data_IF_998082115325
#
_entry.id   IF_998082115325
#
_cell.length_a   1.000
_cell.length_b   1.000
_cell.length_c   1.000
_cell.angle_alpha   90.00
_cell.angle_beta   90.00
_cell.angle_gamma   90.00
#
_symmetry.space_group_name_H-M   'P 1'
#
loop_
_entity.id
_entity.type
_entity.pdbx_description
1 polymer ?
#
# COMPACT_ATOMS: atom_id res chain seq x y z
N UNK A 1 5.83 -4.75 -38.15
CA UNK A 1 4.88 -5.72 -37.43
C UNK A 1 5.56 -7.21 -37.76
N UNK A 2 5.43 -7.96 -39.04
CA UNK A 2 5.77 -9.50 -39.34
C UNK A 2 6.90 -9.93 -38.39
N UNK A 3 8.11 -8.98 -38.15
CA UNK A 3 9.61 -8.96 -37.15
C UNK A 3 9.09 -9.37 -35.51
N UNK A 4 7.90 -8.48 -35.38
CA UNK A 4 7.57 -8.41 -33.86
C UNK A 4 6.77 -9.50 -33.49
N UNK A 5 6.01 -9.98 -34.80
CA UNK A 5 5.19 -11.59 -34.61
C UNK A 5 6.09 -12.69 -34.55
N UNK A 6 6.77 -12.86 -35.12
CA UNK A 6 7.88 -13.53 -34.84
C UNK A 6 8.88 -13.73 -33.79
N UNK A 7 9.13 -12.23 -33.23
CA UNK A 7 9.82 -12.37 -32.05
C UNK A 7 9.07 -12.77 -31.25
N UNK A 8 7.40 -12.75 -31.06
CA UNK A 8 6.59 -12.91 -29.77
C UNK A 8 6.45 -14.27 -30.11
N UNK A 9 6.71 -15.31 -31.22
CA UNK A 9 6.16 -16.89 -31.01
C UNK A 9 7.01 -17.02 -30.33
N UNK A 10 8.64 -16.77 -31.09
CA UNK A 10 10.09 -17.02 -29.99
C UNK A 10 9.66 -16.78 -28.69
N UNK A 11 9.27 -15.92 -28.10
CA UNK A 11 9.35 -15.60 -26.65
C UNK A 11 8.23 -16.63 -26.25
N UNK A 12 6.72 -16.90 -26.47
CA UNK A 12 5.96 -18.00 -26.27
C UNK A 12 6.46 -19.26 -26.23
N UNK A 13 7.25 -19.89 -27.37
CA UNK A 13 7.38 -21.23 -27.50
C UNK A 13 9.37 -21.45 -26.35
N UNK A 14 9.48 -20.31 -25.90
CA UNK A 14 10.18 -20.25 -24.63
C UNK A 14 9.59 -20.19 -23.46
N UNK A 15 8.76 -19.58 -23.39
CA UNK A 15 8.05 -19.69 -22.22
C UNK A 15 7.26 -21.09 -21.69
N UNK A 16 6.52 -21.71 -22.77
CA UNK A 16 6.29 -23.00 -22.72
C UNK A 16 7.16 -23.97 -22.62
N UNK A 17 8.61 -24.26 -23.65
CA UNK A 17 9.78 -24.94 -22.80
C UNK A 17 10.28 -24.57 -20.90
N UNK A 18 10.47 -23.69 -20.74
CA UNK A 18 10.43 -22.85 -19.49
C UNK A 18 9.19 -24.38 -18.53
N UNK A 19 8.31 -23.44 -18.65
CA UNK A 19 6.92 -24.49 -18.11
C UNK A 19 7.14 -25.81 -18.07
N UNK A 20 7.08 -26.72 -19.17
CA UNK A 20 7.88 -28.05 -19.09
C UNK A 20 8.89 -28.04 -18.50
N UNK A 21 9.96 -27.31 -18.68
CA UNK A 21 11.17 -27.57 -17.79
C UNK A 21 11.31 -28.07 -16.40
N UNK A 22 10.49 -27.08 -15.80
CA UNK A 22 9.96 -26.72 -14.57
C UNK A 22 9.04 -28.24 -13.78
N UNK A 23 8.09 -28.43 -15.01
CA UNK A 23 7.19 -29.42 -14.17
C UNK A 23 8.15 -31.10 -14.15
N UNK A 24 8.47 -30.96 -15.10
CA UNK A 24 9.85 -32.03 -15.34
C UNK A 24 10.84 -32.34 -14.42
N UNK A 25 11.76 -31.36 -13.98
CA UNK A 25 12.62 -30.87 -13.43
C UNK A 25 12.65 -30.42 -12.02
N UNK A 26 12.89 -31.52 -10.98
CA UNK A 26 13.16 -30.72 -9.56
C UNK A 26 14.36 -29.91 -9.51
N UNK A 27 14.67 -29.05 -10.39
CA UNK A 27 15.91 -28.59 -10.58
C UNK A 27 16.19 -26.94 -10.48
N UNK A 28 15.98 -26.51 -9.48
CA UNK A 28 16.21 -25.35 -9.73
C UNK A 28 17.63 -24.17 -10.56
N UNK A 29 18.46 -24.60 -10.80
CA UNK A 29 19.02 -24.45 -11.29
C UNK A 29 19.26 -24.29 -13.14
N UNK A 30 18.24 -25.33 -13.38
CA UNK A 30 17.99 -25.17 -14.55
C UNK A 30 16.09 -24.46 -14.56
N UNK A 31 15.44 -23.94 -13.88
CA UNK A 31 14.72 -23.41 -14.18
C UNK A 31 15.23 -22.07 -13.86
N UNK A 32 16.68 -21.52 -12.94
CA UNK A 32 16.99 -20.45 -12.96
C UNK A 32 17.53 -19.66 -14.63
N UNK A 33 18.05 -21.24 -15.24
CA UNK A 33 18.63 -20.89 -16.37
C UNK A 33 17.91 -20.49 -17.37
N UNK A 34 16.88 -21.12 -17.38
CA UNK A 34 15.81 -20.86 -18.55
C UNK A 34 15.08 -19.53 -18.26
N UNK A 35 14.74 -19.36 -17.06
CA UNK A 35 14.18 -17.99 -16.51
C UNK A 35 15.16 -17.39 -16.63
N UNK A 36 16.39 -16.61 -16.89
CA UNK A 36 17.49 -15.87 -17.20
C UNK A 36 17.33 -15.45 -19.24
N UNK A 37 17.33 -16.62 -19.60
CA UNK A 37 17.00 -16.94 -21.38
C UNK A 37 15.54 -16.30 -21.57
N UNK A 38 14.97 -16.44 -20.67
CA UNK A 38 13.47 -15.54 -20.83
C UNK A 38 13.55 -14.46 -20.98
N UNK A 39 14.00 -13.75 -19.98
CA UNK A 39 14.24 -12.98 -19.82
C UNK A 39 15.18 -11.62 -20.34
N UNK A 40 16.13 -12.27 -21.63
CA UNK A 40 17.19 -11.84 -21.90
C UNK A 40 16.34 -11.78 -23.74
N UNK A 41 15.31 -12.35 -23.76
CA UNK A 41 14.75 -12.23 -25.21
C UNK A 41 13.58 -11.45 -24.83
N UNK A 42 12.74 -11.28 -23.88
CA UNK A 42 11.73 -10.67 -22.97
C UNK A 42 11.95 -8.81 -23.04
N UNK A 43 13.41 -8.39 -22.84
CA UNK A 43 13.63 -7.41 -22.22
C UNK A 43 13.50 -6.47 -23.70
N UNK A 44 14.29 -6.93 -25.07
CA UNK A 44 14.32 -5.64 -26.04
C UNK A 44 13.13 -6.35 -26.84
N UNK A 45 12.30 -6.97 -27.05
CA UNK A 45 11.13 -7.26 -27.22
C UNK A 45 9.58 -6.69 -26.59
N UNK A 46 9.81 -6.19 -25.14
CA UNK A 46 9.14 -5.36 -24.16
C UNK A 46 9.23 -4.30 -24.70
N UNK A 47 10.84 -3.37 -24.73
CA UNK A 47 11.58 -2.21 -25.37
C UNK A 47 10.73 -1.55 -27.19
N UNK A 48 10.23 -2.59 -27.75
CA UNK A 48 9.91 -2.32 -28.76
C UNK A 48 8.51 -1.94 -28.98
N UNK A 49 7.64 -2.94 -27.79
CA UNK A 49 6.03 -2.95 -27.65
C UNK A 49 5.63 -1.55 -26.88
N UNK A 50 6.76 -1.05 -26.13
CA UNK A 50 5.83 0.16 -25.74
C UNK A 50 5.72 1.68 -26.08
N UNK A 51 7.00 1.72 -27.38
CA UNK A 51 6.33 3.13 -28.02
C UNK A 51 4.97 2.74 -29.09
N UNK A 52 4.67 1.79 -28.53
CA UNK A 52 3.01 1.89 -29.90
C UNK A 52 2.14 2.29 -28.53
N UNK A 53 2.48 2.47 -27.49
CA UNK A 53 1.24 3.07 -26.91
C UNK A 53 0.06 2.96 -26.70
N UNK A 54 -0.77 1.60 -26.81
CA UNK A 54 -1.38 0.93 -26.97
C UNK A 54 -1.92 0.41 -25.50
N UNK A 55 -3.38 0.61 -25.04
CA UNK A 55 -3.97 0.51 -23.63
C UNK A 55 -4.04 -0.81 -23.06
N UNK A 56 -4.10 -1.71 -24.25
CA UNK A 56 -4.42 -3.30 -24.80
C UNK A 56 -2.89 -4.12 -24.34
N UNK A 57 -1.93 -3.52 -25.22
CA UNK A 57 -0.39 -3.99 -24.88
C UNK A 57 -0.17 -3.63 -23.59
N UNK A 58 -0.34 -2.27 -23.24
CA UNK A 58 0.42 -2.36 -21.95
C UNK A 58 -0.08 -2.73 -20.57
N UNK A 59 -1.48 -3.41 -20.32
CA UNK A 59 -1.99 -3.82 -19.69
C UNK A 59 -1.64 -5.56 -19.82
N UNK A 60 -1.15 -5.88 -20.87
CA UNK A 60 -0.42 -7.61 -20.62
C UNK A 60 0.64 -7.18 -20.28
N UNK A 61 1.45 -6.61 -21.06
CA UNK A 61 3.04 -5.89 -20.27
C UNK A 61 3.03 -6.25 -18.91
N UNK A 62 2.52 -5.19 -17.99
CA UNK A 62 1.99 -4.79 -16.92
C UNK A 62 1.64 -6.49 -16.07
N UNK A 63 0.99 -7.02 -16.67
CA UNK A 63 0.67 -8.37 -16.32
C UNK A 63 2.26 -9.64 -15.90
N UNK A 64 2.62 -9.44 -17.33
CA UNK A 64 3.80 -10.21 -17.59
C UNK A 64 5.31 -9.82 -16.59
N UNK A 65 5.74 -8.57 -16.60
CA UNK A 65 5.75 -8.01 -15.13
C UNK A 65 5.94 -8.26 -14.00
N UNK A 66 4.22 -8.22 -13.62
CA UNK A 66 4.43 -8.49 -12.40
C UNK A 66 3.79 -10.12 -11.84
N UNK A 67 3.82 -11.25 -13.33
CA UNK A 67 4.52 -12.37 -13.16
C UNK A 67 5.82 -12.32 -12.88
N UNK A 68 6.70 -11.79 -13.48
CA UNK A 68 8.25 -11.86 -13.95
C UNK A 68 8.06 -11.46 -12.40
N UNK A 69 8.27 -10.47 -11.56
CA UNK A 69 8.34 -10.04 -10.33
C UNK A 69 8.32 -11.52 -9.19
N UNK A 70 6.86 -11.95 -9.22
CA UNK A 70 6.52 -13.10 -8.80
C UNK A 70 7.48 -14.12 -8.59
N UNK A 71 8.26 -14.74 -10.44
CA UNK A 71 9.08 -15.84 -10.34
C UNK A 71 10.23 -15.11 -9.75
N UNK A 72 10.75 -14.08 -9.73
CA UNK A 72 12.15 -13.93 -9.22
C UNK A 72 12.22 -14.36 -7.57
N UNK A 73 10.59 -13.84 -6.81
CA UNK A 73 10.40 -14.40 -5.36
C UNK A 73 10.51 -15.83 -5.58
N UNK A 74 9.83 -16.48 -6.19
CA UNK A 74 9.97 -18.03 -6.35
C UNK A 74 11.28 -18.40 -6.47
N UNK A 75 12.33 -18.34 -7.57
CA UNK A 75 13.27 -18.83 -7.44
C UNK A 75 14.23 -18.14 -6.64
N UNK A 76 14.14 -17.13 -5.85
CA UNK A 76 15.21 -16.85 -4.75
C UNK A 76 16.51 -15.62 -5.94
N UNK A 77 15.69 -15.35 -6.78
CA UNK A 77 16.69 -13.96 -7.48
C UNK A 77 16.87 -12.93 -7.12
N UNK A 78 18.01 -12.41 -6.81
CA UNK A 78 18.16 -11.27 -6.51
C UNK A 78 17.46 -9.96 -7.26
N UNK A 79 16.66 -9.06 -7.08
CA UNK A 79 16.03 -8.15 -7.56
C UNK A 79 16.41 -7.07 -7.67
N UNK A 80 17.28 -7.26 -9.08
CA UNK A 80 17.83 -5.91 -9.65
C UNK A 80 17.11 -4.75 -10.33
N UNK A 81 17.48 -4.18 -9.58
CA UNK A 81 16.63 -2.47 -9.97
C UNK A 81 16.77 -2.30 -11.33
N UNK A 82 15.29 -2.47 -12.35
CA UNK A 82 15.78 -1.89 -13.87
C UNK A 82 15.22 -0.39 -13.80
N UNK A 83 16.22 -0.03 -14.08
CA UNK A 83 16.17 1.61 -14.26
C UNK A 83 15.57 1.94 -15.51
N UNK A 84 15.22 1.15 -16.78
CA UNK A 84 14.32 1.04 -18.08
C UNK A 84 13.24 1.17 -17.54
N UNK A 85 12.85 0.55 -16.33
CA UNK A 85 11.50 0.09 -16.11
C UNK A 85 11.10 1.40 -15.05
N UNK A 86 11.81 1.96 -14.16
CA UNK A 86 11.80 2.92 -13.43
C UNK A 86 11.06 4.22 -14.21
N UNK A 87 12.04 4.48 -15.17
CA UNK A 87 11.86 5.46 -16.35
C UNK A 87 10.44 5.47 -17.23
N UNK A 88 10.26 4.38 -17.60
CA UNK A 88 9.10 3.97 -18.49
C UNK A 88 8.05 4.37 -17.17
N UNK A 89 7.69 3.91 -16.14
CA UNK A 89 6.98 4.29 -15.29
C UNK A 89 6.84 5.59 -15.14
N UNK A 90 7.70 6.25 -14.43
CA UNK A 90 7.47 7.77 -14.38
C UNK A 90 7.49 8.79 -15.76
N UNK A 91 7.29 7.96 -16.63
CA UNK A 91 6.85 8.95 -18.27
C UNK A 91 5.16 8.36 -18.27
N UNK A 92 5.15 7.65 -17.89
CA UNK A 92 3.82 7.18 -17.96
C UNK A 92 2.88 8.33 -16.89
N UNK A 93 3.92 8.22 -15.90
CA UNK A 93 3.08 8.81 -14.76
C UNK A 93 3.16 10.57 -14.99
N UNK A 94 4.03 10.84 -15.83
CA UNK A 94 4.05 12.38 -16.56
C UNK A 94 2.93 13.02 -17.60
N UNK A 95 2.60 11.36 -18.78
CA UNK A 95 1.43 11.94 -19.25
C UNK A 95 0.60 11.31 -18.48
N UNK A 96 0.14 11.25 -17.47
CA UNK A 96 -1.64 10.66 -16.84
C UNK A 96 -1.52 12.04 -15.94
N UNK A 97 -0.59 12.62 -15.17
CA UNK A 97 -0.52 13.46 -15.03
C UNK A 97 -0.81 15.10 -15.54
N UNK A 98 -0.14 15.11 -16.79
CA UNK A 98 -0.21 16.24 -17.81
C UNK A 98 -1.58 15.98 -18.58
N UNK A 99 -2.22 14.94 -18.40
CA UNK A 99 -3.87 14.80 -18.92
C UNK A 99 -4.45 15.16 -17.57
N UNK A 100 -4.40 14.82 -16.71
CA UNK A 100 -4.89 14.80 -15.40
C UNK A 100 -5.18 16.31 -14.71
N UNK A 101 -4.06 17.10 -15.54
CA UNK A 101 -4.46 18.89 -15.59
C UNK A 101 -4.68 19.45 -16.38
N UNK A 102 -4.93 18.86 -17.74
CA UNK A 102 -5.46 19.46 -19.01
C UNK A 102 -6.91 19.33 -18.92
N UNK A 103 -7.74 17.81 -18.49
CA UNK A 103 -8.75 17.85 -17.94
C UNK A 103 -9.60 18.15 -17.30
N UNK A 104 -9.10 18.64 -15.98
CA UNK A 104 -9.80 19.49 -14.93
C UNK A 104 -10.14 20.40 -15.48
N UNK A 105 -11.27 20.76 -15.38
CA UNK A 105 -11.74 22.10 -16.07
C UNK A 105 -12.08 23.42 -15.21
N UNK A 106 -12.25 24.46 -15.13
CA UNK A 106 -12.68 25.37 -14.15
C UNK A 106 -14.13 25.03 -13.14
N UNK A 107 -15.35 24.19 -14.52
CA UNK A 107 -15.95 24.14 -13.27
C UNK A 107 -16.08 23.03 -12.24
N UNK A 108 -15.24 21.85 -13.15
CA UNK A 108 -14.54 20.75 -12.25
C UNK A 108 -13.39 21.66 -10.80
N UNK A 109 -12.66 22.57 -11.19
CA UNK A 109 -12.44 23.20 -9.87
C UNK A 109 -13.52 23.75 -8.88
N UNK A 110 -14.57 24.30 -9.24
CA UNK A 110 -15.31 25.15 -8.97
C UNK A 110 -16.35 24.32 -7.73
N UNK A 111 -16.26 22.73 -8.04
CA UNK A 111 -17.17 22.16 -7.08
C UNK A 111 -16.46 21.59 -6.23
N UNK A 112 -14.92 21.71 -6.45
CA UNK A 112 -14.03 21.33 -5.62
C UNK A 112 -13.59 22.00 -4.42
N UNK A 113 -13.64 21.43 -3.13
CA UNK A 113 -13.36 22.19 -1.39
C UNK A 113 -11.91 22.82 -1.36
N UNK A 114 -11.10 21.88 -2.13
CA UNK A 114 -9.70 22.68 -1.82
C UNK A 114 -9.47 23.10 -2.88
N UNK A 115 -9.85 23.92 -3.80
CA UNK A 115 -9.45 24.97 -5.28
C UNK A 115 -8.27 25.64 -4.75
N UNK A 116 -7.59 26.53 -3.97
CA UNK A 116 -6.43 27.52 -4.13
C UNK A 116 -5.37 26.31 -3.16
N UNK A 117 -5.12 25.17 -2.72
CA UNK A 117 -4.53 24.12 -2.64
C UNK A 117 -3.88 23.32 -4.21
N UNK A 118 -4.67 22.96 -4.64
CA UNK A 118 -4.85 22.36 -5.79
C UNK A 118 -3.65 22.60 -6.73
N UNK A 119 -3.82 23.60 -7.12
CA UNK A 119 -2.94 24.80 -8.19
C UNK A 119 -1.25 24.78 -7.60
N UNK A 120 -1.04 24.77 -6.35
CA UNK A 120 -0.03 24.76 -5.68
C UNK A 120 0.98 23.27 -5.73
N UNK A 121 -0.36 22.16 -5.48
CA UNK A 121 -0.23 21.05 -5.35
C UNK A 121 0.41 20.46 -6.39
N UNK A 122 -0.25 20.77 -7.55
CA UNK A 122 -0.22 20.33 -8.76
C UNK A 122 1.24 20.67 -9.31
N UNK A 123 1.36 22.23 -9.06
CA UNK A 123 3.15 22.56 -9.13
C UNK A 123 4.10 21.49 -8.62
N UNK A 124 3.65 21.16 -7.36
CA UNK A 124 4.99 21.10 -6.50
C UNK A 124 5.36 18.92 -6.61
N UNK A 125 3.68 18.61 -7.21
CA UNK A 125 3.95 17.24 -7.91
C UNK A 125 4.53 17.21 -9.50
N UNK A 126 4.39 18.35 -10.29
CA UNK A 126 5.23 18.06 -11.44
C UNK A 126 6.73 18.51 -11.13
N UNK A 127 6.84 19.31 -10.30
CA UNK A 127 8.81 19.29 -10.01
C UNK A 127 8.86 18.19 -9.35
N UNK A 128 8.44 17.58 -8.61
CA UNK A 128 9.15 16.30 -7.72
C UNK A 128 8.94 15.15 -8.77
N UNK A 129 7.98 14.86 -9.70
CA UNK A 129 8.23 14.24 -10.62
C UNK A 129 9.19 14.21 -11.88
N UNK A 130 9.30 15.13 -12.23
CA UNK A 130 10.26 15.61 -13.09
C UNK A 130 11.60 15.44 -12.63
N UNK A 131 11.70 16.21 -11.43
CA UNK A 131 13.44 15.72 -10.37
C UNK A 131 13.25 14.02 -10.30
N UNK A 132 12.59 13.60 -10.21
CA UNK A 132 12.39 12.06 -10.14
C UNK A 132 13.16 11.34 -11.50
N UNK A 133 12.47 11.76 -12.38
CA UNK A 133 12.46 11.76 -13.95
C UNK A 133 14.40 12.16 -14.60
N UNK A 134 14.59 13.30 -13.84
CA UNK A 134 15.73 13.71 -14.11
C UNK A 134 16.87 12.75 -13.43
N UNK A 135 16.77 12.43 -12.27
CA UNK A 135 17.51 11.44 -11.77
C UNK A 135 17.91 10.16 -12.29
N UNK A 136 16.94 9.62 -12.13
CA UNK A 136 16.28 8.38 -13.30
C UNK A 136 17.15 8.31 -14.20
N UNK A 137 17.32 9.54 -15.49
CA UNK A 137 18.08 9.57 -16.63
C UNK A 137 19.34 9.83 -16.25
N UNK A 138 20.43 10.19 -15.40
CA UNK A 138 21.46 10.64 -14.71
C UNK A 138 21.88 9.29 -14.23
N UNK A 139 21.16 8.34 -14.06
CA UNK A 139 21.21 6.70 -13.54
C UNK A 139 21.74 7.18 -11.75
N UNK A 140 21.59 7.95 -11.11
CA UNK A 140 22.03 8.16 -9.57
C UNK A 140 21.61 7.33 -8.62
N UNK A 141 22.13 7.19 -7.56
CA UNK A 141 22.24 6.36 -6.28
C UNK A 141 20.49 5.94 -6.29
N UNK A 142 20.27 4.50 -5.17
CA UNK A 142 18.97 4.23 -5.45
C UNK A 142 18.67 4.74 -4.07
N UNK A 143 19.66 5.22 -2.77
CA UNK A 143 19.06 5.76 -1.92
C UNK A 143 18.82 7.15 -2.12
N UNK A 144 19.14 7.99 -3.38
CA UNK A 144 18.76 9.04 -3.54
C UNK A 144 17.22 8.95 -4.85
N UNK A 145 17.20 8.10 -5.31
CA UNK A 145 15.84 8.53 -5.92
C UNK A 145 14.72 7.76 -5.05
N UNK A 146 15.44 6.63 -4.52
CA UNK A 146 14.19 6.66 -2.76
C UNK A 146 13.64 8.05 -2.14
N UNK A 147 14.67 9.18 -1.88
CA UNK A 147 14.63 10.12 -1.47
C UNK A 147 13.46 11.06 -2.29
N UNK A 148 14.18 11.65 -3.48
CA UNK A 148 13.02 11.72 -4.32
C UNK A 148 11.95 11.27 -4.76
N UNK A 149 11.88 9.98 -4.58
CA UNK A 149 10.11 9.60 -4.74
C UNK A 149 9.46 9.59 -3.26
N UNK A 150 10.20 9.90 -2.41
CA UNK A 150 9.32 10.26 -0.90
C UNK A 150 8.60 11.67 -1.25
N UNK A 151 9.95 12.44 -2.00
CA UNK A 151 9.25 14.31 -2.14
C UNK A 151 7.81 13.73 -2.72
N UNK A 152 8.17 12.73 -3.90
CA UNK A 152 6.88 12.89 -4.80
C UNK A 152 5.51 12.24 -4.40
N UNK A 153 6.04 11.92 -3.70
CA UNK A 153 4.54 10.63 -2.66
C UNK A 153 4.10 11.58 -2.48
N UNK A 154 4.73 12.40 -1.06
CA UNK A 154 4.11 13.89 -0.46
C UNK A 154 3.07 14.54 -1.20
N UNK A 155 4.25 15.03 -2.25
CA UNK A 155 2.80 16.07 -2.98
C UNK A 155 1.75 15.60 -4.11
N UNK A 156 1.80 14.01 -4.41
CA UNK A 156 1.06 13.37 -4.33
C UNK A 156 -0.40 13.27 -3.55
N UNK A 157 0.04 12.78 -2.53
CA UNK A 157 -1.16 13.20 -1.39
C UNK A 157 -2.21 14.52 -1.59
N UNK A 158 -1.35 15.42 -1.32
CA UNK A 158 -1.88 16.85 -1.53
C UNK A 158 -2.76 16.87 -2.65
N UNK A 159 -2.14 16.30 -4.07
CA UNK A 159 -3.08 16.60 -4.79
C UNK A 159 -4.48 15.51 -4.71
N UNK A 160 -4.23 14.37 -4.53
CA UNK A 160 -5.51 13.74 -3.98
C UNK A 160 -6.45 14.10 -3.18
N UNK A 161 -5.91 14.21 -2.20
CA UNK A 161 -6.83 15.74 -1.17
C UNK A 161 -7.46 16.63 -1.82
N UNK A 162 -6.56 17.56 -2.97
CA UNK A 162 -7.16 18.59 -3.27
C UNK A 162 -8.29 18.36 -4.03
N UNK A 163 -8.32 16.89 -4.96
CA UNK A 163 -9.45 16.77 -5.43
C UNK A 163 -10.58 15.59 -4.92
N UNK A 164 -10.45 15.83 -3.59
CA UNK A 164 -11.77 15.03 -2.53
C UNK A 164 -13.27 16.33 -3.11
N UNK A 165 -13.99 15.25 -3.48
CA UNK A 165 -15.19 15.23 -3.67
C UNK A 165 -15.08 15.96 -5.04
N UNK A 166 -14.15 15.47 -6.45
CA UNK A 166 -14.62 15.69 -7.72
C UNK A 166 -15.43 14.02 -8.04
N UNK A 167 -16.76 14.66 -8.73
CA UNK A 167 -17.48 13.16 -8.87
C UNK A 167 -17.01 12.77 -10.73
N UNK A 168 -16.45 14.03 -11.00
CA UNK A 168 -15.92 13.55 -12.89
C UNK A 168 -15.23 12.12 -12.73
N UNK A 169 -16.11 11.33 -14.22
CA UNK A 169 -15.77 10.12 -13.92
C UNK A 169 -14.27 10.09 -14.56
N UNK A 170 -13.95 10.61 -15.77
CA UNK A 170 -12.26 10.37 -16.79
C UNK A 170 -11.51 11.29 -15.26
N UNK A 171 -11.91 12.35 -14.58
CA UNK A 171 -10.40 12.28 -13.44
C UNK A 171 -10.19 11.27 -12.48
N UNK A 172 -11.41 11.07 -11.98
CA UNK A 172 -11.45 9.65 -11.25
C UNK A 172 -10.35 8.49 -11.71
N UNK A 173 -10.83 8.33 -12.97
CA UNK A 173 -10.33 7.17 -13.81
C UNK A 173 -8.81 7.60 -13.41
N UNK A 174 -8.44 8.77 -14.60
CA UNK A 174 -6.97 9.12 -13.88
C UNK A 174 -6.17 9.43 -12.25
N UNK A 175 -6.75 9.43 -11.80
CA UNK A 175 -6.11 9.29 -10.20
C UNK A 175 -6.04 8.28 -9.73
N UNK A 176 -6.98 7.11 -10.04
CA UNK A 176 -6.61 5.85 -10.46
C UNK A 176 -5.60 5.40 -10.68
N UNK A 177 -5.00 5.54 -12.26
CA UNK A 177 -4.51 5.37 -13.06
C UNK A 177 -2.70 5.84 -12.06
N UNK A 178 -3.03 7.00 -11.90
CA UNK A 178 -1.53 7.39 -11.59
C UNK A 178 -1.30 6.96 -10.04
N UNK A 179 -2.26 6.31 -8.74
CA UNK A 179 -2.17 5.75 -8.06
C UNK A 179 -1.29 4.40 -7.86
N UNK A 180 -1.91 3.87 -9.20
CA UNK A 180 -1.53 2.65 -9.02
C UNK A 180 -0.01 2.48 -10.19
N UNK A 181 0.28 3.48 -10.88
CA UNK A 181 1.48 3.88 -11.31
C UNK A 181 2.81 3.96 -10.35
N UNK A 182 2.38 5.13 -9.33
CA UNK A 182 3.11 5.23 -7.97
C UNK A 182 3.41 4.10 -6.96
N UNK A 183 2.49 3.43 -7.09
CA UNK A 183 2.46 2.06 -6.24
C UNK A 183 3.71 0.80 -7.09
N UNK A 184 3.36 1.07 -8.32
CA UNK A 184 4.55 0.47 -9.07
C UNK A 184 5.70 0.85 -8.93
N UNK A 185 6.01 2.73 -9.11
CA UNK A 185 7.25 3.40 -8.98
C UNK A 185 7.89 2.68 -7.50
N UNK A 186 7.55 3.09 -6.88
CA UNK A 186 7.65 2.43 -5.05
C UNK A 186 8.39 0.41 -4.80
N UNK A 187 7.07 0.09 -5.51
CA UNK A 187 7.67 -1.74 -5.61
C UNK A 187 9.00 -1.17 -6.18
N UNK A 188 9.50 -0.59 -7.29
CA UNK A 188 10.31 -0.91 -8.59
C UNK A 188 11.76 -0.47 -7.73
N UNK A 189 11.67 0.72 -7.05
CA UNK A 189 12.43 1.45 -6.30
C UNK A 189 12.85 0.33 -4.62
N UNK A 190 12.20 -0.70 -4.77
CA UNK A 190 12.47 -1.32 -3.20
C UNK A 190 12.34 -0.60 -2.12
N UNK A 191 11.17 -0.26 -1.96
CA UNK A 191 10.81 0.34 -0.57
C UNK A 191 9.88 -0.09 -0.03
N UNK A 192 10.81 -1.26 0.39
CA UNK A 192 10.48 -2.07 1.47
C UNK A 192 10.13 -0.93 2.65
N UNK A 193 9.08 -0.98 3.34
CA UNK A 193 8.21 0.24 4.27
C UNK A 193 8.33 2.01 3.88
N UNK A 194 7.12 1.10 2.60
CA UNK A 194 6.48 2.30 2.42
C UNK A 194 5.50 1.64 3.76
N UNK A 195 4.80 2.53 4.34
CA UNK A 195 4.00 2.52 5.48
C UNK A 195 2.69 2.61 4.49
N UNK A 196 2.10 1.22 4.68
CA UNK A 196 0.70 0.93 3.76
C UNK A 196 -0.52 1.66 4.71
N UNK A 197 -1.16 2.56 4.36
CA UNK A 197 -1.61 3.67 5.31
C UNK A 197 -2.98 3.04 4.70
N UNK A 198 -3.22 2.24 3.50
CA UNK A 198 -4.89 1.61 3.75
C UNK A 198 -4.81 0.70 4.47
N UNK A 199 -4.16 -0.22 4.63
CA UNK A 199 -3.91 -1.78 5.71
C UNK A 199 -3.78 -0.72 7.11
N UNK A 200 -3.02 -0.24 7.15
CA UNK A 200 -3.28 0.94 8.67
C UNK A 200 -4.68 1.04 8.78
N UNK A 201 -5.24 1.77 8.27
CA UNK A 201 -6.42 1.81 8.39
C UNK A 201 -7.59 1.44 8.55
N UNK A 202 -7.70 -0.32 7.58
CA UNK A 202 -8.11 -1.25 7.52
C UNK A 202 -8.01 -1.77 9.22
N UNK A 203 -6.66 -1.69 9.33
CA UNK A 203 -6.28 -2.59 11.00
C UNK A 203 -7.03 -1.50 11.81
N UNK A 204 -7.34 -0.11 11.90
CA UNK A 204 -7.44 0.89 12.77
C UNK A 204 -8.69 0.31 13.44
N UNK A 205 -9.87 0.49 12.30
CA UNK A 205 -10.95 0.11 11.72
C UNK A 205 -11.36 -1.22 12.65
N UNK A 206 -10.95 -2.24 12.08
CA UNK A 206 -10.83 -3.45 12.93
C UNK A 206 -11.07 -3.31 14.25
N UNK A 207 -9.80 -2.94 14.88
CA UNK A 207 -9.54 -2.65 16.33
C UNK A 207 -10.82 -1.73 16.85
N UNK A 208 -11.25 -0.68 16.32
CA UNK A 208 -12.43 0.22 16.81
C UNK A 208 -13.34 -0.86 16.85
N UNK A 209 -14.16 -1.72 16.16
CA UNK A 209 -14.86 -2.53 15.77
C UNK A 209 -14.92 -3.39 17.20
N UNK A 210 -13.92 -3.92 17.09
CA UNK A 210 -13.78 -4.80 18.22
C UNK A 210 -13.22 -4.58 19.77
N UNK A 211 -13.26 -2.65 19.79
CA UNK A 211 -13.16 -2.17 21.06
C UNK A 211 -14.90 -1.97 21.36
N UNK A 212 -15.53 -1.55 20.15
CA UNK A 212 -17.09 -1.15 20.89
C UNK A 212 -17.63 -2.47 21.05
N UNK A 213 -17.64 -3.82 20.59
CA UNK A 213 -17.94 -5.10 21.43
C UNK A 213 -17.40 -5.26 22.79
N UNK A 214 -15.48 -5.12 23.07
CA UNK A 214 -15.74 -5.28 24.22
C UNK A 214 -16.35 -4.65 24.89
N UNK A 215 -16.41 -3.19 24.76
CA UNK A 215 -17.19 -2.02 25.91
C UNK A 215 -18.29 -2.86 25.89
N UNK A 216 -19.45 -3.21 24.70
CA UNK A 216 -20.44 -3.77 24.97
C UNK A 216 -20.56 -4.73 26.24
N UNK A 217 -19.27 -6.10 25.75
CA UNK A 217 -19.07 -7.02 26.24
C UNK A 217 -19.11 -6.80 27.96
N UNK A 218 -18.13 -5.84 28.21
CA UNK A 218 -18.11 -5.16 29.63
C UNK A 218 -19.65 -4.67 30.50
N UNK A 219 -19.91 -3.83 29.70
CA UNK A 219 -21.28 -3.66 30.10
C UNK A 219 -22.66 -4.23 30.44
N UNK A 220 -23.14 -5.62 29.47
CA UNK A 220 -23.77 -6.45 29.52
C UNK A 220 -23.48 -7.59 30.19
N UNK A 221 -22.05 -8.14 30.85
CA UNK A 221 -21.94 -9.35 31.29
C UNK A 221 -20.83 -9.08 32.51
N UNK A 222 -19.97 -7.73 32.68
CA UNK A 222 -19.21 -7.26 34.12
C UNK A 222 -19.72 -6.54 34.84
N UNK A 223 -20.71 -5.87 34.52
CA UNK A 223 -20.75 -4.68 35.40
C UNK A 223 -22.54 -5.04 35.86
N UNK A 224 -22.97 -5.80 35.64
CA UNK A 224 -24.37 -6.49 36.02
C UNK A 224 -23.74 -7.54 37.19
N UNK A 225 -22.81 -8.20 36.79
CA UNK A 225 -22.40 -9.47 37.69
C UNK A 225 -21.71 -9.21 38.85
N UNK A 226 -22.52 -9.66 39.89
CA UNK A 226 -22.47 -9.19 41.82
C UNK A 226 -20.99 -9.98 41.75
N UNK A 227 -20.23 -10.71 41.37
CA UNK A 227 -18.98 -11.34 41.48
C UNK A 227 -17.68 -10.58 41.37
N UNK A 228 -18.27 -9.51 40.87
CA UNK A 228 -16.84 -8.42 40.62
C UNK A 228 -17.00 -7.16 41.42
N UNK A 229 -16.53 -6.44 41.94
CA UNK A 229 -16.55 -5.12 42.53
C UNK A 229 -16.61 -4.28 41.93
N UNK A 230 -17.61 -3.32 42.08
CA UNK A 230 -18.42 -2.59 41.06
C UNK A 230 -17.36 -1.25 40.70
N UNK A 231 -16.15 -1.41 41.49
CA UNK A 231 -15.13 -0.62 41.01
C UNK A 231 -14.16 -0.89 39.70
N UNK A 232 -14.14 -2.40 39.91
CA UNK A 232 -13.35 -3.51 39.12
C UNK A 232 -14.70 -2.98 37.73
N UNK A 233 -15.29 -3.72 37.99
CA UNK A 233 -16.31 -3.80 36.51
C UNK A 233 -16.85 -2.27 36.02
N UNK A 234 -16.61 -1.09 36.63
CA UNK A 234 -16.22 0.44 35.96
C UNK A 234 -15.14 1.02 35.45
N UNK A 235 -14.41 0.73 36.01
CA UNK A 235 -12.61 0.77 36.04
C UNK A 235 -12.44 0.34 34.21
N UNK A 236 -12.99 -1.23 34.21
CA UNK A 236 -12.58 -2.27 33.10
C UNK A 236 -13.26 -1.35 31.88
N UNK A 237 -14.65 -0.98 32.03
CA UNK A 237 -15.50 -0.44 31.52
C UNK A 237 -14.55 0.77 30.73
N UNK A 238 -14.20 1.61 31.50
CA UNK A 238 -14.03 3.08 31.55
C UNK A 238 -12.66 2.63 30.59
N UNK A 239 -11.76 2.00 31.25
CA UNK A 239 -10.51 1.66 30.50
C UNK A 239 -10.72 0.73 28.75
N UNK A 240 -12.17 0.02 28.25
CA UNK A 240 -11.92 -0.41 27.37
C UNK A 240 -12.71 0.98 26.24
N UNK A 241 -13.36 1.42 26.64
CA UNK A 241 -13.73 2.97 26.14
C UNK A 241 -12.70 3.73 25.93
N UNK A 242 -11.94 4.01 26.63
CA UNK A 242 -10.46 4.90 26.27
C UNK A 242 -9.78 4.37 25.46
N UNK A 243 -9.06 2.75 25.48
CA UNK A 243 -9.00 1.98 24.38
C UNK A 243 -9.50 2.77 23.35
N UNK A 244 -10.94 2.59 22.50
CA UNK A 244 -11.72 2.96 21.61
C UNK A 244 -11.72 4.03 21.12
N UNK A 245 -11.91 4.80 22.15
CA UNK A 245 -11.75 6.47 21.57
C UNK A 245 -10.13 6.88 21.03
N UNK A 246 -8.73 6.13 22.18
CA UNK A 246 -7.55 6.01 21.25
C UNK A 246 -7.24 5.44 19.96
N UNK A 247 -7.99 4.63 19.73
CA UNK A 247 -7.89 3.98 18.31
C UNK A 247 -8.72 4.79 17.63
N UNK A 248 -10.05 5.40 17.18
CA UNK A 248 -10.30 6.17 16.99
C UNK A 248 -9.83 7.06 16.20
N UNK A 249 -9.48 7.95 17.08
CA UNK A 249 -8.68 9.11 17.06
C UNK A 249 -7.78 9.04 15.92
N UNK A 250 -6.79 7.84 15.90
CA UNK A 250 -4.95 7.31 16.01
C UNK A 250 -6.34 7.19 14.17
N UNK A 251 -7.26 6.60 14.14
CA UNK A 251 -7.85 6.55 12.99
C UNK A 251 -8.06 7.58 11.70
N UNK A 252 -8.80 7.79 12.64
CA UNK A 252 -9.25 9.67 11.96
C UNK A 252 -7.95 10.44 11.43
N UNK A 253 -6.86 10.61 12.21
CA UNK A 253 -5.50 11.65 11.98
C UNK A 253 -5.37 10.61 11.29
N UNK A 254 -5.29 9.51 10.71
CA UNK A 254 -4.55 8.62 9.33
C UNK A 254 -5.63 8.65 8.62
N UNK A 255 -7.08 8.43 8.61
CA UNK A 255 -7.54 8.79 7.58
C UNK A 255 -7.62 10.21 6.88
N UNK A 256 -7.41 11.23 7.82
CA UNK A 256 -6.88 12.84 7.51
C UNK A 256 -6.01 13.22 6.68
N UNK A 257 -4.79 12.33 6.65
CA UNK A 257 -3.51 12.00 5.99
C UNK A 257 -2.16 12.51 7.49
N UNK A 258 -2.42 12.42 8.46
CA UNK A 258 -1.27 12.88 8.88
C UNK A 258 0.15 11.37 8.99
N UNK A 259 0.92 12.32 9.14
CA UNK A 259 2.11 11.44 8.77
C UNK A 259 2.25 10.62 9.74
N UNK A 260 2.90 9.06 9.09
CA UNK A 260 2.77 7.96 10.17
C UNK A 260 4.59 8.28 11.62
N UNK A 261 4.87 9.22 10.98
CA UNK A 261 5.81 9.05 12.57
C UNK A 261 5.37 10.42 13.07
N UNK A 262 4.39 10.88 13.69
CA UNK A 262 3.43 11.20 14.34
C UNK A 262 2.69 10.79 15.10
N UNK A 263 2.37 9.78 14.33
CA UNK A 263 1.65 8.74 14.56
C UNK A 263 2.14 7.39 15.77
N UNK A 264 3.18 7.20 15.43
CA UNK A 264 4.52 6.24 15.98
C UNK A 264 4.24 6.48 17.70
N UNK A 265 4.54 7.46 18.13
CA UNK A 265 4.20 7.66 19.63
C UNK A 265 2.85 7.00 20.10
N UNK A 266 2.10 7.26 19.37
CA UNK A 266 0.62 7.57 19.60
C UNK A 266 -0.07 5.96 19.41
N UNK A 267 0.70 5.01 18.37
CA UNK A 267 0.63 3.80 18.25
C UNK A 267 1.65 2.49 19.61
N UNK A 268 2.46 2.84 20.13
CA UNK A 268 3.17 2.88 21.11
C UNK A 268 2.28 2.96 22.24
N UNK A 269 1.77 4.02 22.47
CA UNK A 269 0.38 4.03 23.43
C UNK A 269 -0.67 3.41 23.28
N UNK A 270 -1.26 3.26 22.27
CA UNK A 270 -2.35 2.14 21.51
C UNK A 270 -1.73 0.59 22.62
N UNK A 271 -0.77 0.63 22.12
CA UNK A 271 -0.22 -0.89 22.44
C UNK A 271 0.09 -0.85 24.02
N UNK A 272 0.62 -0.23 24.93
CA UNK A 272 0.01 -0.64 26.39
C UNK A 272 -0.76 -0.26 26.98
N UNK A 273 -1.84 0.49 26.36
CA UNK A 273 -2.72 0.45 26.83
C UNK A 273 -3.64 -0.89 26.32
N UNK A 274 -3.53 -1.30 25.34
CA UNK A 274 -4.26 -2.88 25.30
C UNK A 274 -3.47 -3.93 26.03
N UNK A 275 -2.11 -4.23 26.40
CA UNK A 275 -1.55 -4.94 27.03
C UNK A 275 -2.34 -4.66 28.76
N UNK A 276 -2.17 -3.12 29.39
CA UNK A 276 -2.92 -3.31 30.49
C UNK A 276 -4.42 -3.56 30.25
N UNK A 277 -5.01 -3.16 29.82
CA UNK A 277 -6.70 -3.94 29.75
C UNK A 277 -6.66 -5.55 29.46
N UNK A 278 -6.23 -5.71 28.83
CA UNK A 278 -5.94 -7.33 29.14
C UNK A 278 -5.53 -8.46 30.16
N UNK A 279 -4.37 -7.74 30.86
CA UNK A 279 -3.67 -8.46 32.18
C UNK A 279 -4.47 -7.85 33.30
N UNK A 280 -4.52 -6.57 33.16
CA UNK A 280 -5.51 -6.56 34.36
C UNK A 280 -6.97 -6.73 34.56
N UNK A 281 -7.34 -6.66 33.39
CA UNK A 281 -9.30 -6.75 33.41
C UNK A 281 -9.36 -8.17 32.63
N UNK A 282 -9.08 -8.28 31.67
CA UNK A 282 -9.28 -9.16 30.94
C UNK A 282 -9.35 -10.82 31.58
N UNK A 283 -8.12 -11.10 32.01
CA UNK A 283 -7.05 -12.37 32.24
C UNK A 283 -7.78 -12.42 33.83
N UNK A 284 -8.20 -11.21 34.49
CA UNK A 284 -8.60 -11.64 35.69
C UNK A 284 -10.26 -11.94 36.08
N UNK A 285 -11.04 -11.84 34.80
CA UNK A 285 -11.92 -12.12 35.08
C UNK A 285 -12.02 -14.20 34.06
N UNK A 286 -13.72 -14.32 34.95
CA UNK A 286 -13.84 -15.86 35.24
C UNK A 286 -14.90 -16.07 34.06
N UNK A 287 -15.43 -17.35 34.68
CA UNK A 287 -16.32 -18.30 33.88
C UNK A 287 -16.76 -18.01 32.26
N UNK A 288 -17.72 -17.87 32.15
CA UNK A 288 -18.58 -17.18 31.09
C UNK A 288 -18.29 -15.67 29.78
N UNK A 289 -17.91 -14.85 30.75
CA UNK A 289 -17.56 -13.68 30.37
C UNK A 289 -15.90 -13.68 30.14
N UNK A 290 -15.12 -14.29 30.91
CA UNK A 290 -13.68 -14.52 30.27
C UNK A 290 -13.79 -15.25 28.98
N UNK A 291 -14.44 -16.35 28.72
CA UNK A 291 -14.11 -16.88 27.72
C UNK A 291 -14.43 -15.84 26.43
N UNK A 292 -15.59 -14.92 26.21
CA UNK A 292 -16.55 -13.80 25.09
C UNK A 292 -15.42 -13.24 24.91
N UNK A 293 -14.94 -12.36 26.10
CA UNK A 293 -13.86 -11.46 26.01
C UNK A 293 -12.68 -11.53 25.61
N UNK A 294 -11.95 -13.12 26.19
CA UNK A 294 -10.64 -13.80 25.59
C UNK A 294 -10.58 -13.87 24.17
N UNK A 295 -11.39 -14.40 23.03
CA UNK A 295 -12.33 -14.59 21.88
C UNK A 295 -11.84 -13.45 21.83
N UNK A 296 -12.47 -11.95 21.62
CA UNK A 296 -11.86 -10.95 21.60
C UNK A 296 -10.54 -10.55 21.40
N UNK A 297 -9.72 -10.87 22.71
CA UNK A 297 -8.55 -10.59 22.93
C UNK A 297 -7.50 -11.36 22.21
N UNK A 298 -7.72 -12.95 21.54
CA UNK A 298 -7.26 -13.28 20.68
C UNK A 298 -7.33 -12.59 19.19
N UNK A 299 -8.56 -11.97 18.97
CA UNK A 299 -8.76 -11.21 17.49
C UNK A 299 -7.93 -9.51 17.38
N UNK A 300 -7.99 -8.99 18.94
CA UNK A 300 -7.50 -7.77 18.63
C UNK A 300 -6.09 -8.34 18.98
N UNK A 301 -5.46 -8.81 19.82
CA UNK A 301 -3.61 -8.87 20.12
C UNK A 301 -2.82 -9.19 18.51
N UNK A 302 -3.25 -10.17 17.40
CA UNK A 302 -1.97 -9.82 16.03
C UNK A 302 -2.58 -8.85 15.53
N UNK A 303 -3.79 -8.07 15.60
CA UNK A 303 -3.91 -6.52 14.72
C UNK A 303 -2.99 -5.61 15.56
N UNK A 304 -2.51 -5.69 16.58
CA UNK A 304 -1.75 -4.92 17.54
C UNK A 304 -0.47 -4.89 17.09
N UNK A 305 -0.13 -5.99 17.19
CA UNK A 305 1.25 -6.96 16.89
C UNK A 305 1.92 -6.04 14.95
N UNK A 306 0.32 -6.73 14.15
CA UNK A 306 0.74 -5.95 12.70
C UNK A 306 0.52 -4.46 12.77
N UNK A 307 0.09 -3.57 13.61
CA UNK A 307 0.26 -2.49 13.55
C UNK A 307 1.20 -1.80 14.64
N UNK A 308 1.94 -2.42 14.93
CA UNK A 308 3.59 -2.17 15.82
C UNK A 308 4.37 -2.37 14.75
N UNK A 309 4.27 -3.61 14.06
CA UNK A 309 5.46 -3.62 13.36
C UNK A 309 5.17 -3.04 11.73
N UNK A 310 4.17 -2.36 11.51
CA UNK A 310 4.45 -1.19 10.74
C UNK A 310 4.41 0.04 11.00
N UNK A 311 4.70 0.53 12.47
CA UNK A 311 4.83 1.90 12.78
C UNK A 311 6.41 1.45 13.08
N UNK A 312 7.06 0.59 13.81
CA UNK A 312 8.34 0.45 14.27
C UNK A 312 9.21 0.36 13.07
N UNK A 313 9.43 0.48 12.17
CA UNK A 313 10.11 0.57 10.50
C UNK A 313 10.03 2.58 10.11
#
# INVERSE_FOLDING_TARGET
>A
VRQLLVQGRLIEQQVRFMSTAIETSKNRDLAVTEFNKFHELWGPFAAQLWPLNNRYLERSLQRIEQTDRQLHEVLWLDKTLDTRQLQRLTSVLTADLDKLFKTTTLYSLMSMQNRDVLLRAATDLNIANKKLADSLAANKQLAQLQAEFRALDQSWHQVETAYKGCEEPEILRLLRSSSQTMLSIQNALQLEDAFDRDTAVQILASLENYGEHMQESFSTLVLPNQQYSRRFSIQGLHTAQQFTAFTRNIHYDLAEGVEPEELRARCDTLVRGWKYLNEEFIQKLNGSEREQLSRLSAQITPLMVQLQTMFDV
#
